data_IF_933640427195
#
_entry.id   IF_933640427195
#
_cell.length_a   1.000
_cell.length_b   1.000
_cell.length_c   1.000
_cell.angle_alpha   90.00
_cell.angle_beta   90.00
_cell.angle_gamma   90.00
#
_symmetry.space_group_name_H-M   'P 1'
#
loop_
_entity.id
_entity.type
_entity.pdbx_description
1 polymer ?
#
# COMPACT_ATOMS: atom_id res chain seq x y z
N UNK A 1 -5.64 27.95 -8.83
CA UNK A 1 -6.70 27.80 -8.41
C UNK A 1 -7.04 26.94 -9.39
N UNK A 2 -7.10 25.73 -9.54
CA UNK A 2 -6.73 24.53 -10.12
C UNK A 2 -8.49 23.87 -10.31
N UNK A 3 -9.09 24.11 -11.07
CA UNK A 3 -10.75 23.46 -11.39
C UNK A 3 -10.95 22.16 -10.75
N UNK A 4 -11.33 22.14 -9.59
CA UNK A 4 -12.23 21.06 -9.18
C UNK A 4 -13.11 20.32 -9.98
N UNK A 5 -12.72 19.18 -10.19
CA UNK A 5 -12.96 18.04 -11.47
C UNK A 5 -14.20 17.56 -11.09
N UNK A 6 -15.08 17.93 -11.93
CA UNK A 6 -16.36 17.27 -11.51
C UNK A 6 -16.79 15.76 -11.77
N UNK A 7 -16.60 15.02 -11.31
CA UNK A 7 -16.69 13.56 -11.69
C UNK A 7 -18.36 13.16 -12.50
N UNK A 8 -18.50 13.01 -13.56
CA UNK A 8 -19.82 12.47 -13.80
C UNK A 8 -20.02 11.06 -13.68
N UNK A 9 -21.55 10.34 -13.60
CA UNK A 9 -21.82 9.55 -13.33
C UNK A 9 -20.72 8.00 -13.46
N UNK A 10 -20.32 7.05 -12.84
CA UNK A 10 -19.17 5.83 -13.31
C UNK A 10 -18.03 6.28 -13.68
N UNK A 11 -16.91 7.14 -13.31
CA UNK A 11 -15.60 6.82 -13.05
C UNK A 11 -14.37 6.59 -12.12
N UNK A 12 -13.56 5.79 -12.90
CA UNK A 12 -12.20 4.84 -12.22
C UNK A 12 -12.17 6.49 -11.43
N UNK A 13 -11.37 5.37 -9.95
CA UNK A 13 -10.92 6.52 -8.98
C UNK A 13 -9.46 5.83 -8.47
N UNK A 14 -8.36 6.53 -8.63
CA UNK A 14 -7.19 5.95 -8.11
C UNK A 14 -6.92 6.47 -6.89
N UNK A 15 -6.66 6.06 -5.92
CA UNK A 15 -6.67 6.91 -4.52
C UNK A 15 -5.07 6.38 -4.11
N UNK A 16 -3.93 7.11 -3.71
CA UNK A 16 -3.35 7.31 -3.07
C UNK A 16 -2.85 7.38 -1.22
N UNK A 17 -2.56 6.42 -0.76
CA UNK A 17 -2.76 5.72 0.63
C UNK A 17 -2.31 5.45 0.96
N UNK A 18 -1.72 6.10 2.42
CA UNK A 18 -0.92 5.73 3.77
C UNK A 18 -1.83 4.96 4.99
N UNK A 19 -0.99 4.05 5.72
CA UNK A 19 -1.20 3.30 6.65
C UNK A 19 -0.25 3.20 8.03
N UNK A 20 -0.21 2.81 9.13
CA UNK A 20 0.14 1.94 9.86
C UNK A 20 -0.36 0.46 9.92
N UNK A 21 -0.20 -0.30 9.20
CA UNK A 21 -0.43 -1.45 9.73
C UNK A 21 -0.57 -2.35 10.77
N UNK A 22 0.17 -1.61 11.61
CA UNK A 22 0.12 -2.08 13.04
C UNK A 22 -1.18 -2.86 13.67
N UNK A 23 -2.07 -2.25 13.35
CA UNK A 23 -3.87 -3.06 13.83
C UNK A 23 -4.16 -3.69 12.70
N UNK A 24 -3.84 -3.92 11.59
CA UNK A 24 -4.18 -4.50 10.27
C UNK A 24 -3.97 -6.18 9.78
N UNK A 25 -4.86 -6.46 9.80
CA UNK A 25 -4.84 -8.10 9.20
C UNK A 25 -4.09 -8.08 8.32
N UNK A 26 -3.59 -7.19 7.72
CA UNK A 26 -2.92 -6.74 6.10
C UNK A 26 -4.00 -6.20 5.36
N UNK A 27 -3.70 -6.29 3.91
CA UNK A 27 -4.23 -5.18 3.25
C UNK A 27 -5.85 -5.96 2.72
N UNK A 28 -5.63 -7.32 1.98
CA UNK A 28 -6.88 -7.69 1.76
C UNK A 28 -7.96 -8.22 2.44
N UNK A 29 -9.34 -7.84 2.26
CA UNK A 29 -10.42 -8.73 3.04
C UNK A 29 -10.16 -9.83 3.22
N UNK A 30 -10.23 -10.53 4.59
CA UNK A 30 -10.51 -12.04 4.82
C UNK A 30 -11.10 -12.21 6.03
N UNK A 31 -11.86 -13.08 6.44
CA UNK A 31 -12.23 -13.74 7.28
C UNK A 31 -11.42 -13.40 8.88
N UNK A 32 -12.42 -12.58 9.86
CA UNK A 32 -11.36 -12.98 11.36
C UNK A 32 -10.97 -11.48 11.82
N UNK A 33 -10.62 -10.39 10.60
CA UNK A 33 -9.66 -9.45 11.48
C UNK A 33 -10.19 -7.74 10.40
N UNK A 34 -9.59 -7.25 11.10
CA UNK A 34 -10.00 -5.35 10.59
C UNK A 34 -8.42 -5.13 9.33
N UNK A 35 -9.20 -5.08 8.08
CA UNK A 35 -8.05 -4.93 7.26
C UNK A 35 -8.18 -3.48 6.85
N UNK A 36 -6.69 -3.11 6.10
CA UNK A 36 -7.02 -1.81 5.35
C UNK A 36 -8.42 -1.55 4.10
N UNK A 37 -8.15 -2.62 3.28
CA UNK A 37 -9.31 -2.58 2.30
C UNK A 37 -10.99 -2.87 2.93
N UNK A 38 -11.12 -3.35 3.88
CA UNK A 38 -11.98 -3.28 4.60
C UNK A 38 -12.46 -2.24 4.90
N UNK A 39 -11.83 -1.00 6.11
CA UNK A 39 -11.69 0.52 6.22
C UNK A 39 -11.79 1.03 5.34
N UNK A 40 -11.24 1.10 4.78
CA UNK A 40 -11.42 1.97 3.42
C UNK A 40 -12.83 1.76 2.44
N UNK A 41 -13.41 0.78 2.37
CA UNK A 41 -14.43 0.14 1.51
C UNK A 41 -16.03 0.72 2.39
N UNK A 42 -15.97 0.28 3.35
CA UNK A 42 -16.31 0.82 4.97
C UNK A 42 -16.80 2.30 4.83
N UNK A 43 -15.79 3.21 4.86
CA UNK A 43 -15.64 4.90 4.70
C UNK A 43 -16.31 5.35 3.22
N UNK A 44 -16.01 4.12 2.23
CA UNK A 44 -16.73 4.45 1.00
C UNK A 44 -18.34 4.32 0.69
N UNK A 45 -18.47 3.14 2.00
CA UNK A 45 -19.85 3.05 1.61
C UNK A 45 -20.66 4.04 3.08
N UNK A 46 -20.03 4.58 4.02
CA UNK A 46 -20.79 5.45 4.44
C UNK A 46 -20.48 6.94 4.17
N UNK A 47 -19.92 7.26 3.13
CA UNK A 47 -19.20 8.55 2.46
C UNK A 47 -20.66 8.76 1.37
N UNK A 48 -20.64 7.60 0.71
CA UNK A 48 -21.41 7.86 -1.00
C UNK A 48 -22.63 7.30 -0.83
N UNK A 49 -22.96 6.32 0.09
CA UNK A 49 -24.05 5.31 0.27
C UNK A 49 -24.28 4.14 -0.76
N UNK A 50 -22.92 3.68 -1.57
CA UNK A 50 -22.66 2.63 -1.92
C UNK A 50 -21.49 1.93 -2.22
N UNK A 51 -21.63 0.72 -2.48
CA UNK A 51 -20.79 -0.57 -1.71
C UNK A 51 -19.41 -0.47 -3.05
N UNK A 52 -17.95 -0.52 -2.31
CA UNK A 52 -17.20 -0.76 -3.80
C UNK A 52 -16.19 -1.54 -3.61
N UNK A 53 -16.16 -2.03 -4.71
CA UNK A 53 -14.39 -3.11 -4.35
C UNK A 53 -13.18 -2.07 -4.86
N UNK A 54 -12.62 -1.78 -3.95
CA UNK A 54 -11.07 -1.61 -4.33
C UNK A 54 -10.43 -3.05 -4.69
N UNK A 55 -9.19 -2.22 -5.72
CA UNK A 55 -8.30 -3.21 -5.98
C UNK A 55 -7.07 -2.71 -6.54
N UNK A 56 -5.85 -2.85 -5.03
CA UNK A 56 -4.44 -2.21 -4.66
C UNK A 56 -3.70 -2.93 -5.86
N UNK A 57 -2.26 -1.74 -6.19
CA UNK A 57 -1.24 -2.02 -7.03
C UNK A 57 -0.39 -3.44 -6.16
N UNK A 58 -0.24 -3.56 -5.03
CA UNK A 58 0.40 -4.80 -4.26
C UNK A 58 -0.76 -4.95 -2.72
N UNK A 59 -0.67 -5.88 -2.51
CA UNK A 59 -1.23 -6.33 -1.15
C UNK A 59 0.54 -6.33 -0.24
N UNK A 60 0.19 -6.05 1.06
CA UNK A 60 0.49 -6.14 1.98
C UNK A 60 0.01 -6.81 3.27
N UNK A 61 0.87 -7.84 3.78
CA UNK A 61 0.46 -8.56 4.73
C UNK A 61 0.46 -7.95 6.15
N UNK A 62 0.00 -8.63 7.10
CA UNK A 62 -0.13 -8.49 8.86
C UNK A 62 0.97 -7.70 9.65
N UNK A 63 0.58 -6.13 9.91
CA UNK A 63 1.48 -5.56 10.35
C UNK A 63 2.81 -5.03 9.39
N UNK A 64 2.14 -4.78 8.01
CA UNK A 64 3.04 -3.81 7.65
C UNK A 64 2.23 -2.89 7.05
N UNK A 65 3.34 -1.22 6.48
CA UNK A 65 3.05 -0.39 6.55
C UNK A 65 2.60 -0.08 5.17
N UNK A 66 2.56 1.07 4.77
CA UNK A 66 2.47 1.77 3.70
C UNK A 66 2.54 3.10 3.73
N UNK A 67 3.73 4.02 3.07
CA UNK A 67 4.03 5.21 2.70
C UNK A 67 2.97 5.84 1.31
N UNK A 68 2.43 4.85 0.35
CA UNK A 68 2.49 5.57 -0.99
C UNK A 68 1.49 4.19 -2.01
N UNK A 69 0.28 3.07 -0.84
CA UNK A 69 -0.27 2.12 -1.44
C UNK A 69 -1.15 3.19 -2.34
N UNK A 70 -0.98 2.46 -4.08
CA UNK A 70 -2.30 3.29 -5.00
C UNK A 70 -3.58 2.13 -4.89
N UNK A 71 -4.57 2.38 -4.82
CA UNK A 71 -5.67 1.49 -5.02
C UNK A 71 -6.97 2.22 -6.11
N UNK A 72 -7.36 1.57 -7.06
CA UNK A 72 -8.45 2.03 -7.56
C UNK A 72 -9.89 1.16 -7.37
N UNK A 73 -10.71 2.28 -7.10
CA UNK A 73 -12.15 1.60 -7.69
C UNK A 73 -13.40 2.08 -8.19
N UNK A 74 -13.85 1.76 -8.66
CA UNK A 74 -15.02 2.38 -9.43
C UNK A 74 -16.47 3.04 -8.28
N UNK A 75 -16.64 4.47 -8.87
CA UNK A 75 -17.39 5.06 -8.10
C UNK A 75 -18.42 5.51 -9.08
N UNK A 76 -20.01 5.15 -8.52
CA UNK A 76 -21.10 5.51 -9.50
C UNK A 76 -21.69 7.11 -9.02
N UNK A 77 -20.81 7.45 -7.95
CA UNK A 77 -21.18 9.02 -7.27
C UNK A 77 -20.74 10.32 -8.07
N UNK A 78 -21.24 11.36 -7.83
CA UNK A 78 -20.75 12.38 -8.64
C UNK A 78 -20.25 13.19 -7.35
N UNK A 79 -18.96 12.83 -7.14
CA UNK A 79 -17.84 12.88 -5.85
C UNK A 79 -17.27 14.70 -6.53
N UNK A 80 -16.62 15.29 -6.20
CA UNK A 80 -15.71 15.99 -6.17
C UNK A 80 -14.49 15.22 -5.74
N UNK A 81 -13.08 15.34 -6.32
CA UNK A 81 -12.01 13.95 -5.74
C UNK A 81 -11.18 14.89 -4.53
N UNK A 82 -11.08 16.41 -4.61
CA UNK A 82 -10.76 17.13 -3.45
C UNK A 82 -11.39 16.60 -1.87
N UNK A 83 -12.94 16.76 -2.39
CA UNK A 83 -13.39 16.31 -1.11
C UNK A 83 -13.51 14.79 -0.33
N UNK A 84 -13.17 14.25 -2.14
CA UNK A 84 -13.41 12.94 -1.27
C UNK A 84 -12.21 12.27 -0.72
N UNK A 85 -11.09 12.78 -0.72
CA UNK A 85 -10.02 12.60 0.36
C UNK A 85 -10.33 12.73 1.94
N UNK A 86 -10.78 14.38 1.82
CA UNK A 86 -11.34 14.67 2.89
C UNK A 86 -12.41 13.90 3.37
N UNK A 87 -13.07 13.86 3.18
CA UNK A 87 -14.14 13.29 3.27
C UNK A 87 -14.10 11.48 4.05
N UNK A 88 -12.77 11.01 3.24
CA UNK A 88 -12.67 9.58 3.38
C UNK A 88 -11.62 9.61 4.70
N UNK A 89 -11.04 10.55 4.72
CA UNK A 89 -9.83 10.70 5.79
C UNK A 89 -10.89 11.41 7.32
N UNK A 90 -11.57 12.24 7.06
CA UNK A 90 -12.78 12.08 8.66
C UNK A 90 -13.55 10.77 9.00
N UNK A 91 -13.67 9.71 7.73
CA UNK A 91 -14.23 8.71 8.26
C UNK A 91 -13.71 7.51 8.59
N UNK A 92 -12.21 7.26 8.25
CA UNK A 92 -11.15 6.52 8.57
C UNK A 92 -10.81 6.95 10.05
N UNK A 93 -10.34 5.76 10.54
CA UNK A 93 -9.37 5.97 11.69
C UNK A 93 -7.91 6.60 11.50
N UNK A 94 -7.07 7.11 12.69
CA UNK A 94 -5.71 7.86 12.85
C UNK A 94 -4.95 6.90 12.20
N UNK A 95 -4.90 5.75 11.60
CA UNK A 95 -4.22 4.58 11.14
C UNK A 95 -4.31 4.65 9.91
N UNK A 96 -5.58 5.01 9.15
CA UNK A 96 -5.41 5.18 7.48
C UNK A 96 -5.70 6.37 6.82
N UNK A 97 -4.92 6.81 5.90
CA UNK A 97 -4.86 8.02 5.48
C UNK A 97 -5.46 7.89 3.93
N UNK A 98 -6.07 9.00 3.34
CA UNK A 98 -6.30 9.71 1.94
C UNK A 98 -5.44 10.35 1.15
N UNK A 99 -4.52 10.31 0.29
CA UNK A 99 -3.68 11.46 0.62
C UNK A 99 -3.87 12.27 -0.34
N UNK A 100 -4.53 11.45 -1.40
CA UNK A 100 -4.44 12.16 -2.67
C UNK A 100 -5.84 11.00 -3.93
N UNK A 101 -6.51 11.54 -4.68
CA UNK A 101 -7.67 11.13 -5.45
C UNK A 101 -7.28 11.31 -6.87
N UNK A 102 -7.38 10.88 -7.64
CA UNK A 102 -7.10 10.94 -9.14
C UNK A 102 -8.22 10.11 -10.23
N UNK A 103 -8.85 11.13 -11.20
CA UNK A 103 -9.98 11.03 -12.28
C UNK A 103 -8.68 9.96 -12.91
N UNK A 104 -8.56 8.39 -13.36
CA UNK A 104 -8.24 7.84 -14.00
C UNK A 104 -8.77 7.22 -15.62
N UNK A 105 -8.76 6.90 -16.36
CA UNK A 105 -9.19 6.21 -17.42
C UNK A 105 -9.78 5.01 -17.12
N UNK A 106 -11.04 4.30 -17.46
CA UNK A 106 -11.69 3.29 -17.28
C UNK A 106 -11.16 1.95 -17.33
N UNK A 107 -10.07 2.14 -18.35
CA UNK A 107 -9.25 0.77 -18.11
C UNK A 107 -8.04 0.57 -17.09
N UNK A 108 -8.06 1.91 -16.27
CA UNK A 108 -6.80 1.96 -15.55
C UNK A 108 -7.14 0.84 -14.69
N UNK A 109 -5.86 -0.35 -14.07
CA UNK A 109 -5.34 -1.51 -13.43
C UNK A 109 -4.30 -1.07 -12.39
N UNK A 110 -4.62 -0.31 -11.43
CA UNK A 110 -4.05 0.06 -10.00
C UNK A 110 -2.43 -1.53 -9.95
N UNK A 111 -2.87 -2.38 -10.34
CA UNK A 111 -2.09 -4.09 -10.08
C UNK A 111 -1.12 -4.17 -11.11
N UNK A 112 -1.91 -3.78 -12.47
CA UNK A 112 -1.22 -4.22 -13.48
C UNK A 112 -0.59 -3.24 -14.55
N UNK A 113 -0.55 -1.30 -14.10
CA UNK A 113 -0.31 -0.85 -14.85
C UNK A 113 1.08 -0.40 -13.97
N UNK A 114 1.04 -0.95 -12.77
CA UNK A 114 2.02 -0.74 -12.22
C UNK A 114 3.47 -1.20 -12.86
N UNK A 115 4.33 0.04 -13.07
CA UNK A 115 5.81 -0.05 -13.79
C UNK A 115 7.07 -0.40 -12.32
N UNK A 116 6.50 -0.09 -11.26
CA UNK A 116 7.27 -0.88 -10.10
C UNK A 116 6.99 -0.53 -8.88
N UNK A 117 7.21 -1.28 -7.65
CA UNK A 117 7.10 -1.49 -6.43
C UNK A 117 8.24 -1.07 -5.86
N UNK A 118 8.48 0.29 -4.16
CA UNK A 118 9.23 0.02 -3.64
C UNK A 118 9.02 0.00 -2.54
N UNK A 119 10.05 -0.58 -1.50
CA UNK A 119 10.11 -1.21 -0.36
C UNK A 119 11.19 -0.84 0.67
N UNK A 120 10.73 -0.13 1.73
CA UNK A 120 11.59 -0.08 2.89
C UNK A 120 11.39 -0.83 4.08
N UNK A 121 12.71 -1.13 4.26
CA UNK A 121 12.57 -1.92 5.98
C UNK A 121 13.77 -1.37 6.46
N UNK A 122 13.02 -1.12 7.85
CA UNK A 122 14.09 -0.16 8.29
C UNK A 122 14.63 -1.28 9.43
N UNK A 123 15.96 -0.86 9.80
CA UNK A 123 16.42 -1.49 11.17
C UNK A 123 17.17 -0.79 11.87
N UNK A 124 16.95 -0.67 13.66
CA UNK A 124 17.17 0.21 14.19
C UNK A 124 18.17 -1.02 14.90
N UNK A 125 19.17 -0.49 14.48
CA UNK A 125 20.77 -1.11 15.31
C UNK A 125 21.43 -0.34 16.41
N UNK A 126 20.61 -0.55 17.50
CA UNK A 126 21.33 -0.15 18.69
C UNK A 126 21.37 -1.10 20.16
N UNK A 127 22.15 -0.90 20.40
CA UNK A 127 22.76 -2.07 21.79
C UNK A 127 21.47 -1.84 22.95
N UNK A 128 20.43 -1.14 23.09
CA UNK A 128 19.36 -0.91 23.94
C UNK A 128 18.09 -0.98 22.64
N UNK A 129 16.80 -1.78 23.23
CA UNK A 129 15.81 -1.36 22.17
C UNK A 129 15.08 0.36 22.56
N UNK A 130 14.69 1.13 21.50
CA UNK A 130 13.48 2.40 21.06
C UNK A 130 12.53 1.90 21.04
N UNK A 131 11.68 2.53 22.19
CA UNK A 131 10.64 2.83 22.08
C UNK A 131 9.90 3.32 21.10
N UNK A 132 10.56 4.39 20.62
CA UNK A 132 10.42 5.01 19.52
C UNK A 132 10.52 4.70 18.19
N UNK A 133 11.28 3.12 17.97
CA UNK A 133 10.95 2.18 17.05
C UNK A 133 10.21 1.25 16.90
N UNK A 134 9.54 1.20 17.78
CA UNK A 134 8.28 -0.05 18.34
C UNK A 134 7.21 0.03 17.16
N UNK A 135 7.74 -0.84 16.40
CA UNK A 135 6.62 -1.52 15.06
C UNK A 135 6.62 -0.38 14.46
N UNK A 136 8.08 -0.02 14.00
CA UNK A 136 9.06 0.89 12.93
C UNK A 136 9.70 0.52 12.62
N UNK A 137 10.68 -0.21 13.31
CA UNK A 137 11.89 -0.87 12.69
C UNK A 137 12.31 -2.09 13.41
N UNK A 138 13.03 -3.23 12.66
CA UNK A 138 13.27 -4.24 13.62
C UNK A 138 14.54 -4.04 13.90
N UNK A 139 14.48 -4.51 15.73
CA UNK A 139 15.29 -4.10 16.48
C UNK A 139 16.89 -5.10 16.46
N UNK A 140 18.26 -4.81 16.12
CA UNK A 140 18.99 -5.53 15.67
C UNK A 140 20.07 -5.01 17.32
N UNK A 141 20.72 -5.99 17.94
CA UNK A 141 21.52 -5.27 18.96
C UNK A 141 22.79 -5.44 18.68
N UNK A 142 23.28 -6.48 18.02
CA UNK A 142 24.76 -7.19 17.92
C UNK A 142 25.21 -5.65 16.02
N UNK A 143 26.33 -5.49 16.69
CA UNK A 143 26.96 -4.76 15.23
C UNK A 143 26.59 -5.49 13.81
N UNK A 144 26.17 -4.53 13.03
CA UNK A 144 26.30 -4.91 11.73
C UNK A 144 27.22 -4.53 11.01
N UNK A 145 27.95 -5.28 9.84
CA UNK A 145 28.58 -5.21 9.04
C UNK A 145 27.80 -4.94 8.14
N UNK A 146 28.12 -3.32 7.73
CA UNK A 146 27.37 -2.59 6.14
C UNK A 146 28.53 -2.67 5.11
N UNK A 147 29.33 -3.08 5.18
CA UNK A 147 30.36 -3.37 3.74
C UNK A 147 30.00 -4.76 3.42
N UNK A 148 29.94 -5.59 4.62
CA UNK A 148 29.58 -7.12 4.04
C UNK A 148 28.07 -7.20 3.75
N UNK A 149 27.06 -6.25 4.39
CA UNK A 149 25.64 -5.95 3.17
C UNK A 149 25.43 -5.28 2.65
N UNK A 150 26.22 -4.17 2.17
CA UNK A 150 26.69 -3.74 0.83
C UNK A 150 26.65 -4.47 -0.08
N UNK A 151 27.94 -5.29 -0.32
CA UNK A 151 28.10 -6.50 -1.19
C UNK A 151 27.15 -7.70 -1.24
N UNK A 152 26.83 -8.14 -0.31
CA UNK A 152 25.54 -9.21 -0.59
C UNK A 152 24.49 -8.61 -1.12
N UNK A 153 23.98 -7.45 -1.20
CA UNK A 153 22.45 -6.61 -1.75
C UNK A 153 23.17 -6.43 -3.13
N UNK A 154 24.21 -6.28 -3.29
CA UNK A 154 24.91 -6.23 -4.81
C UNK A 154 24.29 -7.14 -5.87
N UNK A 155 24.36 -8.31 -5.21
CA UNK A 155 23.81 -9.75 -5.85
C UNK A 155 22.22 -10.04 -6.06
N UNK A 156 22.19 -8.92 -5.76
CA UNK A 156 20.26 -8.78 -5.91
C UNK A 156 19.63 -7.50 -6.66
N UNK A 157 20.73 -7.08 -7.53
CA UNK A 157 20.38 -6.01 -8.85
C UNK A 157 20.47 -6.79 -9.96
N UNK A 158 19.14 -6.29 -10.86
CA UNK A 158 18.59 -7.32 -11.88
C UNK A 158 17.82 -7.92 -12.22
N UNK A 159 18.09 -8.39 -13.61
CA UNK A 159 16.95 -9.81 -13.13
C UNK A 159 17.53 -11.36 -12.77
N UNK A 160 16.71 -11.81 -11.97
CA UNK A 160 17.20 -13.15 -11.54
C UNK A 160 16.18 -13.92 -11.11
N UNK A 161 16.09 -15.05 -10.55
CA UNK A 161 15.35 -16.18 -9.75
C UNK A 161 14.89 -15.96 -8.43
N UNK A 162 14.34 -15.18 -8.29
CA UNK A 162 13.67 -14.85 -6.72
C UNK A 162 13.04 -16.21 -5.90
N UNK A 163 13.20 -17.46 -6.62
CA UNK A 163 12.37 -18.53 -5.94
C UNK A 163 12.94 -18.97 -4.65
N UNK A 164 14.60 -18.64 -4.07
CA UNK A 164 14.61 -19.01 -2.44
C UNK A 164 14.12 -17.87 -1.54
N UNK A 165 13.53 -16.93 -2.11
CA UNK A 165 12.76 -15.69 -1.55
C UNK A 165 11.17 -15.74 -1.29
N UNK A 166 10.95 -16.86 -1.80
CA UNK A 166 9.32 -17.06 -1.98
C UNK A 166 8.83 -17.91 -1.18
N UNK A 167 7.78 -17.54 -0.16
CA UNK A 167 7.24 -18.17 1.16
C UNK A 167 6.19 -19.14 0.52
N UNK A 168 5.65 -18.87 -1.07
CA UNK A 168 4.98 -19.76 -1.76
C UNK A 168 4.94 -19.38 -3.32
N UNK A 169 5.08 -19.66 -3.93
CA UNK A 169 5.26 -19.71 -5.86
C UNK A 169 3.51 -19.06 -5.53
N UNK A 170 3.36 -17.72 -6.38
CA UNK A 170 2.40 -17.23 -7.03
C UNK A 170 2.26 -18.26 -8.03
N UNK A 171 0.44 -18.63 -8.58
CA UNK A 171 0.13 -19.70 -9.14
C UNK A 171 0.35 -19.14 -10.63
N UNK A 172 0.49 -17.66 -11.32
CA UNK A 172 0.40 -17.72 -12.38
C UNK A 172 2.04 -16.55 -12.97
N UNK A 173 2.89 -16.52 -12.18
CA UNK A 173 3.65 -15.62 -12.13
C UNK A 173 5.18 -15.70 -12.27
N UNK A 174 5.66 -16.52 -12.00
CA UNK A 174 6.81 -17.39 -11.82
C UNK A 174 7.69 -16.14 -10.77
N UNK A 175 9.08 -16.72 -10.90
CA UNK A 175 10.47 -16.06 -9.71
C UNK A 175 10.86 -15.25 -10.26
N UNK A 176 11.02 -15.20 -11.99
CA UNK A 176 11.75 -14.31 -12.35
C UNK A 176 11.27 -12.38 -11.48
N UNK A 177 12.16 -12.04 -11.27
CA UNK A 177 11.85 -10.31 -10.90
C UNK A 177 13.59 -9.76 -11.31
N UNK A 178 13.41 -8.50 -11.87
CA UNK A 178 14.03 -7.74 -11.95
C UNK A 178 14.30 -6.53 -10.60
N UNK A 179 15.38 -6.15 -9.80
CA UNK A 179 15.94 -5.33 -9.09
C UNK A 179 16.73 -3.96 -9.51
N UNK A 180 15.61 -3.02 -9.76
CA UNK A 180 16.28 -1.91 -9.56
C UNK A 180 17.46 -1.50 -8.90
N UNK A 181 18.57 -1.04 -9.45
CA UNK A 181 19.78 -0.28 -8.51
C UNK A 181 19.50 0.93 -7.82
#
# INVERSE_FOLDING_TARGET
>A
METAERIRSLARIALLIEYDGSGFNGWQVQNGGRTVQGEIERAVKILTGRECRLTAAGRTDSGVHALGQVAHLDCDSPVRLDRLCIGLSGILERDVAIKNAFAVPPDFHARFDAVGREYLYLIYNGRQRSPFMLRRAMWVHHPLDMDYLRAAAAHLVGELDFASFCKKISADGGTMRRVDA
#
